data_IF_167906418452
#
_entry.id   IF_167906418452
#
_cell.length_a   1.000
_cell.length_b   1.000
_cell.length_c   1.000
_cell.angle_alpha   90.00
_cell.angle_beta   90.00
_cell.angle_gamma   90.00
#
_symmetry.space_group_name_H-M   'P 1'
#
loop_
_entity.id
_entity.type
_entity.pdbx_description
1 polymer ?
#
# COMPACT_ATOMS: atom_id res chain seq x y z
N UNK A 1 -2.26 -23.42 2.44
CA UNK A 1 -3.20 -22.57 1.29
C UNK A 1 -2.36 -21.22 2.06
N UNK A 2 -2.00 -20.35 0.70
CA UNK A 2 -1.33 -18.81 0.94
C UNK A 2 -2.20 -18.26 0.70
N UNK A 3 -3.11 -18.28 1.36
CA UNK A 3 -4.24 -17.22 0.93
C UNK A 3 -4.05 -15.95 2.10
N UNK A 4 -4.89 -14.67 1.95
CA UNK A 4 -5.28 -13.44 3.03
C UNK A 4 -6.31 -14.67 4.29
N UNK A 5 -6.08 -13.97 5.25
CA UNK A 5 -7.24 -14.19 6.35
C UNK A 5 -8.12 -13.62 6.09
N UNK A 6 -9.15 -14.57 6.52
CA UNK A 6 -10.63 -14.04 6.52
C UNK A 6 -11.48 -14.29 7.54
N UNK A 7 -12.35 -13.15 7.75
CA UNK A 7 -13.63 -13.63 8.85
C UNK A 7 -15.10 -13.46 8.39
N UNK A 8 -15.88 -14.10 9.10
CA UNK A 8 -17.28 -13.63 8.75
C UNK A 8 -17.97 -12.29 9.22
N UNK A 9 -18.11 -11.72 9.02
CA UNK A 9 -18.93 -10.08 9.44
C UNK A 9 -20.19 -10.70 9.28
N UNK A 10 -21.02 -10.61 10.82
CA UNK A 10 -22.41 -11.12 10.69
C UNK A 10 -22.81 -9.89 10.76
N UNK A 11 -22.64 -8.53 10.46
CA UNK A 11 -23.31 -7.87 10.60
C UNK A 11 -23.42 -7.29 9.22
N UNK A 12 -22.51 -7.44 8.20
CA UNK A 12 -22.19 -7.63 6.49
C UNK A 12 -23.06 -8.53 5.90
N UNK A 13 -23.38 -9.55 6.77
CA UNK A 13 -23.12 -10.95 6.11
C UNK A 13 -22.30 -11.66 5.00
N UNK A 14 -21.00 -10.83 5.49
CA UNK A 14 -20.17 -11.39 3.94
C UNK A 14 -18.62 -12.29 5.04
N UNK A 15 -17.75 -12.76 3.97
CA UNK A 15 -16.31 -12.76 4.47
C UNK A 15 -15.94 -11.06 4.47
N UNK A 16 -14.74 -10.95 4.77
CA UNK A 16 -14.35 -9.89 5.31
C UNK A 16 -12.83 -10.33 4.90
N UNK A 17 -11.57 -9.57 4.37
CA UNK A 17 -10.63 -9.49 4.63
C UNK A 17 -9.81 -8.99 5.92
N UNK A 18 -9.04 -9.73 6.59
CA UNK A 18 -8.75 -9.32 7.81
C UNK A 18 -7.29 -8.04 8.61
N UNK A 19 -6.43 -8.30 7.02
CA UNK A 19 -5.85 -7.23 7.20
C UNK A 19 -6.66 -5.84 6.84
N UNK A 20 -7.33 -5.69 5.84
CA UNK A 20 -8.07 -4.39 5.40
C UNK A 20 -8.92 -4.14 6.43
N UNK A 21 -9.26 -5.00 7.90
CA UNK A 21 -10.26 -4.06 9.10
C UNK A 21 -8.87 -3.61 10.11
N UNK A 22 -7.85 -4.52 10.07
CA UNK A 22 -6.50 -3.45 10.97
C UNK A 22 -6.04 -2.37 9.97
N UNK A 23 -5.93 -2.85 9.10
CA UNK A 23 -5.66 -0.94 8.54
C UNK A 23 -6.73 0.25 8.33
N UNK A 24 -7.71 -0.20 8.71
CA UNK A 24 -9.07 0.56 8.74
C UNK A 24 -8.92 1.21 9.97
N UNK A 25 -9.25 0.34 10.97
CA UNK A 25 -8.83 0.36 12.40
C UNK A 25 -7.61 1.22 12.59
N UNK A 26 -6.58 0.98 12.33
CA UNK A 26 -5.49 1.94 12.33
C UNK A 26 -5.35 3.40 11.37
N UNK A 27 -5.87 3.59 10.27
CA UNK A 27 -6.65 4.61 10.26
C UNK A 27 -7.66 5.30 10.67
N UNK A 28 -8.49 4.80 11.75
CA UNK A 28 -9.26 5.60 12.60
C UNK A 28 -10.71 5.86 11.61
N UNK A 29 -10.61 5.19 10.39
CA UNK A 29 -11.81 5.50 9.75
C UNK A 29 -12.01 4.52 8.34
N UNK A 30 -12.92 4.13 7.68
CA UNK A 30 -13.40 3.01 6.70
C UNK A 30 -12.25 3.41 5.77
N UNK A 31 -11.99 2.56 4.85
CA UNK A 31 -11.34 2.20 3.66
C UNK A 31 -11.77 2.58 2.48
N UNK A 32 -11.71 4.04 1.80
CA UNK A 32 -11.87 4.65 0.93
C UNK A 32 -12.35 3.72 -0.06
N UNK A 33 -13.46 4.11 -1.66
CA UNK A 33 -13.13 3.07 -2.52
C UNK A 33 -12.04 2.98 -3.30
N UNK A 34 -11.17 2.32 -3.42
CA UNK A 34 -9.97 1.99 -4.81
C UNK A 34 -9.34 1.82 -3.89
N UNK A 35 -9.03 1.88 -2.34
CA UNK A 35 -8.10 2.18 -1.60
C UNK A 35 -7.17 0.40 -1.22
N UNK A 36 -5.97 -0.10 -1.81
CA UNK A 36 -5.70 -1.34 -1.38
C UNK A 36 -4.80 -1.43 -0.02
N UNK A 37 -4.50 -2.25 0.20
CA UNK A 37 -3.26 -3.25 1.21
C UNK A 37 -2.11 -3.32 0.73
N UNK A 38 -1.82 -3.05 0.76
CA UNK A 38 0.28 -3.59 0.47
C UNK A 38 1.10 -4.01 1.85
N UNK A 39 1.26 -5.31 2.10
CA UNK A 39 2.03 -5.77 2.69
C UNK A 39 3.72 -5.86 2.73
N UNK A 40 4.51 -4.79 3.66
CA UNK A 40 5.76 -4.14 2.93
C UNK A 40 6.85 -5.21 3.51
N UNK A 41 5.99 -6.50 4.39
CA UNK A 41 7.18 -7.70 4.04
C UNK A 41 6.59 -8.85 3.14
N UNK A 42 5.63 -8.63 2.26
CA UNK A 42 5.60 -9.54 1.76
C UNK A 42 4.75 -10.65 2.33
N UNK A 43 4.36 -11.09 3.69
CA UNK A 43 3.58 -11.94 4.55
C UNK A 43 2.37 -11.45 4.56
N UNK A 44 1.25 -11.92 4.10
CA UNK A 44 0.33 -12.39 3.87
C UNK A 44 -0.71 -12.51 5.73
N UNK A 45 0.31 -12.96 6.62
CA UNK A 45 -0.06 -12.94 7.87
C UNK A 45 0.19 -12.32 9.11
N UNK A 46 1.06 -11.13 8.74
CA UNK A 46 1.72 -10.31 9.77
C UNK A 46 0.84 -9.08 8.95
N UNK A 47 0.10 -9.44 9.77
CA UNK A 47 -1.21 -8.07 10.28
C UNK A 47 -0.83 -7.07 11.27
N UNK A 48 0.81 -6.70 11.40
CA UNK A 48 0.82 -5.29 12.37
C UNK A 48 0.43 -4.50 11.81
N UNK A 49 -0.22 -3.28 12.16
CA UNK A 49 -0.14 -1.92 11.29
C UNK A 49 1.15 -1.49 10.51
N UNK A 50 1.54 -1.39 10.93
CA UNK A 50 3.55 -1.05 10.49
C UNK A 50 3.82 -1.91 9.58
N UNK A 51 3.05 -2.37 8.73
CA UNK A 51 3.95 -3.99 7.91
C UNK A 51 2.57 -3.85 7.03
N UNK A 52 1.54 -2.80 7.22
CA UNK A 52 0.20 -2.69 6.19
C UNK A 52 0.47 -1.26 5.58
N UNK A 53 0.88 -1.01 4.38
CA UNK A 53 0.48 0.09 3.67
C UNK A 53 -0.79 0.31 2.47
N UNK A 54 -1.52 1.77 3.13
CA UNK A 54 -2.95 2.07 2.36
C UNK A 54 -2.60 2.48 1.57
N UNK A 55 -2.63 2.03 0.23
CA UNK A 55 -2.11 2.95 -1.05
C UNK A 55 -4.05 3.33 -2.04
N UNK A 56 -3.84 4.21 -2.71
CA UNK A 56 -5.18 5.29 -3.47
C UNK A 56 -5.81 4.08 -4.07
N UNK A 57 -5.07 3.03 -5.26
CA UNK A 57 -5.48 2.35 -5.60
C UNK A 57 -4.50 0.95 -6.39
N UNK A 58 -5.61 0.13 -6.97
CA UNK A 58 -4.57 -0.82 -7.49
C UNK A 58 -3.33 -0.45 -8.09
N UNK A 59 -3.50 0.72 -9.21
CA UNK A 59 -2.17 1.02 -10.08
C UNK A 59 -1.12 1.24 -8.84
N UNK A 60 -1.47 2.02 -7.88
CA UNK A 60 -0.24 2.57 -7.12
C UNK A 60 0.30 1.19 -6.38
N UNK A 61 -0.69 0.45 -6.01
CA UNK A 61 0.15 -1.79 -5.71
C UNK A 61 1.09 -1.81 -6.71
N UNK A 62 0.59 -1.91 -7.83
CA UNK A 62 1.52 -1.89 -9.00
C UNK A 62 2.55 -1.91 -9.57
N UNK A 63 2.59 -0.55 -8.80
CA UNK A 63 4.13 0.44 -9.00
C UNK A 63 5.06 -0.06 -7.59
N UNK A 64 4.31 -0.22 -6.53
CA UNK A 64 4.95 -0.37 -5.10
C UNK A 64 5.78 -1.66 -5.79
N UNK A 65 4.65 -2.70 -6.20
CA UNK A 65 5.40 -4.00 -6.16
C UNK A 65 6.11 -4.51 -7.01
N UNK A 66 6.20 -3.46 -8.45
CA UNK A 66 7.16 -3.51 -9.59
C UNK A 66 9.03 -3.03 -8.66
N UNK A 67 8.50 -1.55 -8.23
CA UNK A 67 10.08 -1.37 -7.55
C UNK A 67 10.53 -2.60 -6.63
N UNK A 68 9.87 -2.67 -5.65
CA UNK A 68 9.92 -3.80 -4.41
C UNK A 68 10.62 -5.07 -4.65
N UNK A 69 10.09 -5.82 -6.26
CA UNK A 69 10.67 -6.58 -7.05
C UNK A 69 12.11 -6.42 -7.93
N UNK A 70 12.15 -5.53 -8.27
CA UNK A 70 13.33 -4.41 -8.45
C UNK A 70 14.35 -4.76 -7.78
N UNK A 71 14.22 -4.16 -6.19
CA UNK A 71 14.79 -3.96 -5.32
C UNK A 71 15.32 -5.08 -5.47
N UNK A 72 14.37 -6.29 -4.88
CA UNK A 72 14.92 -7.70 -4.46
C UNK A 72 15.81 -8.27 -5.26
N UNK A 73 15.93 -7.66 -6.36
CA UNK A 73 16.94 -8.21 -7.49
C UNK A 73 18.39 -7.92 -7.40
N UNK A 74 18.32 -6.78 -6.54
CA UNK A 74 19.70 -5.63 -6.93
C UNK A 74 19.41 -4.46 -7.62
N UNK A 75 18.47 -4.71 -8.46
CA UNK A 75 18.13 -2.98 -9.21
C UNK A 75 17.49 -2.21 -8.54
N UNK A 76 18.31 -1.28 -8.14
CA UNK A 76 17.46 -0.43 -7.47
C UNK A 76 16.69 0.81 -8.67
N UNK A 77 16.08 1.34 -8.41
CA UNK A 77 15.33 3.02 -9.17
C UNK A 77 16.18 3.46 -9.57
N UNK A 78 16.29 4.06 -10.92
CA UNK A 78 17.35 4.70 -10.61
C UNK A 78 17.13 6.78 -10.87
N UNK A 79 15.89 6.76 -10.16
CA UNK A 79 15.63 7.99 -9.12
C UNK A 79 15.01 7.80 -7.65
N UNK A 80 15.17 8.43 -6.58
CA UNK A 80 14.10 8.17 -5.52
C UNK A 80 13.02 8.82 -5.93
N UNK A 81 11.63 8.05 -5.34
CA UNK A 81 10.29 8.05 -5.23
C UNK A 81 9.70 9.60 -5.74
N UNK A 82 10.91 10.04 -4.53
CA UNK A 82 10.24 11.84 -4.53
C UNK A 82 10.64 12.60 -5.31
N UNK A 83 11.61 11.95 -6.46
CA UNK A 83 12.32 12.84 -7.73
C UNK A 83 11.41 12.11 -8.80
N UNK A 84 10.75 11.36 -9.05
CA UNK A 84 10.24 10.90 -9.96
C UNK A 84 8.86 11.66 -9.73
N UNK A 85 8.02 11.49 -8.34
CA UNK A 85 6.36 12.43 -8.69
C UNK A 85 6.54 13.95 -8.95
N UNK A 86 7.96 14.57 -8.14
CA UNK A 86 8.15 16.29 -8.39
C UNK A 86 8.60 16.52 -9.64
N UNK A 87 9.24 15.66 -10.45
CA UNK A 87 9.58 15.83 -11.81
C UNK A 87 8.33 16.39 -12.64
N UNK A 88 7.40 16.58 -12.13
CA UNK A 88 6.48 17.52 -12.70
C UNK A 88 5.99 18.97 -12.36
N UNK A 89 6.57 18.87 -11.31
CA UNK A 89 6.78 20.72 -10.45
C UNK A 89 7.68 21.18 -11.00
N UNK A 90 7.40 22.20 -12.13
CA UNK A 90 8.61 23.48 -12.19
C UNK A 90 8.97 24.18 -11.23
N UNK A 91 10.04 24.02 -10.38
CA UNK A 91 10.41 25.00 -9.40
C UNK A 91 10.57 25.83 -10.25
N UNK A 92 9.65 26.70 -9.29
CA UNK A 92 9.55 28.17 -10.02
C UNK A 92 10.76 29.16 -9.05
N UNK A 93 11.91 29.38 -9.63
CA UNK A 93 12.89 30.15 -8.41
C UNK A 93 12.55 30.99 -7.67
N UNK A 94 12.54 30.90 -6.40
CA UNK A 94 12.66 31.83 -5.58
C UNK A 94 13.65 32.83 -6.24
N UNK A 95 12.75 34.58 -6.23
CA UNK A 95 13.61 36.12 -6.59
C UNK A 95 13.93 36.05 -5.68
N UNK A 96 15.19 36.76 -4.98
CA UNK A 96 15.36 37.26 -3.74
C UNK A 96 15.40 39.00 -4.17
#
# INVERSE_FOLDING_TARGET
MNGYKRVWDNTLKKQVYVHRLVAAQSLGRALLPGEVIHHLNGDKHDLRPENLLTLPSQAAHMVVEHIERKRSRGMAPLFELEQMVTGSVCLVPELD
#
